data_IF_158119741231
#
_entry.id   IF_158119741231
#
_cell.length_a   1.000
_cell.length_b   1.000
_cell.length_c   1.000
_cell.angle_alpha   90.00
_cell.angle_beta   90.00
_cell.angle_gamma   90.00
#
_symmetry.space_group_name_H-M   'P 1'
#
loop_
_entity.id
_entity.type
_entity.pdbx_description
1 polymer ?
#
# COMPACT_ATOMS: atom_id res chain seq x y z
N UNK A 1 44.52 -13.16 -30.28
CA UNK A 1 44.13 -14.82 -30.22
C UNK A 1 44.06 -15.15 -28.77
N UNK A 2 45.09 -14.96 -27.82
CA UNK A 2 44.96 -15.63 -26.76
C UNK A 2 43.98 -14.99 -25.31
N UNK A 3 44.18 -13.43 -25.37
CA UNK A 3 43.14 -13.00 -24.62
C UNK A 3 41.69 -13.58 -24.03
N UNK A 4 40.91 -13.50 -25.62
CA UNK A 4 39.71 -13.98 -25.73
C UNK A 4 39.16 -15.12 -25.12
N UNK A 5 40.48 -16.10 -25.02
CA UNK A 5 39.62 -17.47 -24.24
C UNK A 5 40.17 -17.53 -22.99
N UNK A 6 40.77 -16.60 -21.98
CA UNK A 6 40.65 -16.55 -20.54
C UNK A 6 39.86 -16.00 -20.10
N UNK A 7 38.87 -15.01 -20.67
CA UNK A 7 37.46 -14.54 -20.32
C UNK A 7 36.41 -15.54 -20.33
N UNK A 8 36.70 -16.40 -21.01
CA UNK A 8 35.29 -17.58 -20.99
C UNK A 8 35.18 -18.66 -19.81
N UNK A 9 35.99 -18.51 -19.12
CA UNK A 9 35.96 -19.52 -18.24
C UNK A 9 35.51 -19.09 -16.74
N UNK A 10 34.82 -18.18 -16.35
CA UNK A 10 34.31 -17.01 -15.10
C UNK A 10 32.97 -17.04 -15.51
N UNK A 11 32.31 -17.27 -15.80
CA UNK A 11 30.68 -17.31 -16.07
C UNK A 11 30.32 -18.62 -15.96
N UNK A 12 30.76 -19.39 -14.92
CA UNK A 12 30.08 -20.37 -14.06
C UNK A 12 28.63 -19.54 -14.00
N UNK A 13 27.65 -20.60 -14.69
CA UNK A 13 26.39 -20.26 -14.54
C UNK A 13 25.98 -20.14 -13.48
N UNK A 14 25.82 -18.83 -12.52
CA UNK A 14 25.05 -18.43 -11.25
C UNK A 14 24.18 -19.10 -11.56
N UNK A 15 23.80 -20.50 -11.03
CA UNK A 15 22.34 -21.06 -10.88
C UNK A 15 21.64 -19.93 -10.09
N UNK A 16 20.31 -19.52 -10.50
CA UNK A 16 19.48 -18.90 -9.87
C UNK A 16 19.10 -19.71 -8.42
N UNK A 17 19.55 -19.65 -7.64
CA UNK A 17 19.22 -20.71 -6.68
C UNK A 17 17.79 -20.49 -6.44
N UNK A 18 16.86 -21.59 -6.64
CA UNK A 18 15.21 -21.81 -6.52
C UNK A 18 14.96 -20.83 -5.47
N UNK A 19 13.98 -20.10 -6.08
CA UNK A 19 13.50 -19.11 -5.11
C UNK A 19 12.17 -20.08 -4.22
N UNK A 20 13.03 -20.09 -2.54
CA UNK A 20 11.98 -20.95 -1.83
C UNK A 20 10.95 -20.22 -1.54
N UNK A 21 9.78 -20.93 -1.75
CA UNK A 21 8.43 -20.40 -1.19
C UNK A 21 8.04 -21.20 -0.20
N UNK A 22 7.26 -20.57 0.89
CA UNK A 22 6.71 -21.01 1.86
C UNK A 22 5.29 -20.53 2.02
N UNK A 23 4.50 -21.80 2.15
CA UNK A 23 2.98 -21.96 2.45
C UNK A 23 3.46 -22.28 3.97
N UNK A 24 2.30 -21.28 4.80
CA UNK A 24 1.99 -21.69 6.10
C UNK A 24 0.97 -21.74 6.48
N UNK A 25 0.34 -22.58 7.56
CA UNK A 25 -0.87 -22.93 8.35
C UNK A 25 -0.52 -22.82 9.67
N UNK A 26 -1.13 -21.65 9.84
CA UNK A 26 -1.19 -21.17 11.47
C UNK A 26 -2.52 -21.50 12.03
N UNK A 27 -2.70 -22.42 13.23
CA UNK A 27 -3.93 -22.67 14.04
C UNK A 27 -3.12 -21.68 15.62
N UNK A 28 -3.72 -20.60 15.62
CA UNK A 28 -3.58 -20.15 17.49
C UNK A 28 -4.74 -20.38 17.79
N UNK A 29 -4.72 -20.42 19.30
CA UNK A 29 -5.96 -20.17 20.24
C UNK A 29 -5.13 -19.36 21.55
N UNK A 30 -6.23 -18.41 22.17
CA UNK A 30 -5.91 -17.63 23.21
C UNK A 30 -7.28 -17.30 24.28
N UNK A 31 -6.98 -16.57 25.34
CA UNK A 31 -8.31 -16.38 26.35
C UNK A 31 -9.26 -15.37 25.62
N UNK A 32 -8.48 -13.82 24.20
CA UNK A 32 -9.03 -13.06 24.59
C UNK A 32 -9.68 -13.27 22.97
N UNK A 33 -10.81 -12.18 22.82
CA UNK A 33 -11.01 -12.76 21.47
C UNK A 33 -10.39 -12.02 20.17
N UNK A 34 -10.44 -12.58 18.92
CA UNK A 34 -10.79 -13.72 18.89
C UNK A 34 -10.60 -15.30 19.39
N UNK A 35 -10.74 -16.22 20.33
CA UNK A 35 -10.38 -17.01 21.16
C UNK A 35 -9.93 -18.29 20.13
N UNK A 36 -9.81 -18.57 18.92
CA UNK A 36 -9.65 -19.02 17.86
C UNK A 36 -9.67 -18.43 16.74
N UNK A 37 -8.07 -19.25 15.76
CA UNK A 37 -8.18 -18.36 14.41
C UNK A 37 -7.31 -19.62 13.42
N UNK A 38 -7.65 -19.42 12.04
CA UNK A 38 -6.88 -20.36 11.34
C UNK A 38 -6.26 -19.92 9.87
N UNK A 39 -5.14 -19.37 9.75
CA UNK A 39 -4.89 -18.44 8.52
C UNK A 39 -3.99 -19.81 7.63
N UNK A 40 -4.29 -19.59 6.48
CA UNK A 40 -3.48 -20.41 5.52
C UNK A 40 -2.42 -19.10 4.74
N UNK A 41 -1.17 -18.78 4.64
CA UNK A 41 -0.67 -17.76 3.70
C UNK A 41 0.76 -18.37 2.86
N UNK A 42 0.64 -17.63 1.97
CA UNK A 42 1.82 -17.71 0.88
C UNK A 42 2.64 -16.79 1.06
N UNK A 43 3.99 -16.94 1.68
CA UNK A 43 4.94 -15.94 1.22
C UNK A 43 4.95 -14.51 2.26
N UNK A 44 4.01 -15.11 3.28
CA UNK A 44 3.51 -13.74 4.47
C UNK A 44 2.15 -13.40 3.87
N UNK A 45 1.69 -13.30 2.58
CA UNK A 45 0.26 -13.30 2.50
C UNK A 45 -0.83 -13.89 2.61
N UNK A 46 -2.04 -13.77 3.28
CA UNK A 46 -2.84 -14.31 3.84
C UNK A 46 -3.62 -14.89 2.47
N UNK A 47 -3.68 -16.57 1.90
CA UNK A 47 -4.67 -16.96 1.32
C UNK A 47 -5.99 -17.50 1.22
N UNK A 48 -6.14 -17.50 2.96
CA UNK A 48 -6.95 -17.82 3.42
C UNK A 48 -7.59 -17.62 4.65
N UNK A 49 -8.25 -17.82 5.35
CA UNK A 49 -8.67 -17.82 6.65
C UNK A 49 -9.95 -18.13 7.08
N UNK A 50 -10.16 -19.00 8.47
CA UNK A 50 -10.99 -19.77 8.42
C UNK A 50 -12.03 -19.35 9.58
N UNK A 51 -13.20 -19.13 9.14
CA UNK A 51 -14.87 -18.69 9.67
C UNK A 51 -15.33 -19.27 10.82
N UNK A 52 -14.87 -19.55 11.94
CA UNK A 52 -15.17 -20.60 13.21
C UNK A 52 -16.37 -20.88 13.54
N UNK A 53 -17.41 -19.64 13.56
CA UNK A 53 -18.86 -19.64 13.58
C UNK A 53 -19.39 -20.03 12.34
N UNK A 54 -19.10 -19.87 11.11
CA UNK A 54 -19.80 -20.73 10.14
C UNK A 54 -19.35 -22.23 9.78
N UNK A 55 -18.34 -22.65 10.31
CA UNK A 55 -17.20 -23.56 10.11
C UNK A 55 -16.90 -23.89 8.40
N UNK A 56 -16.73 -22.61 7.96
CA UNK A 56 -15.86 -22.43 6.71
C UNK A 56 -14.48 -21.85 5.98
N UNK A 57 -13.96 -21.81 5.14
CA UNK A 57 -13.10 -21.39 4.63
C UNK A 57 -13.39 -20.43 3.87
N UNK A 58 -13.10 -19.11 4.30
CA UNK A 58 -12.91 -17.84 3.52
C UNK A 58 -11.69 -17.28 2.60
N UNK A 59 -11.83 -17.17 1.42
CA UNK A 59 -10.86 -16.68 0.58
C UNK A 59 -10.57 -15.26 0.88
N UNK A 60 -9.37 -14.69 0.91
CA UNK A 60 -8.70 -13.53 1.08
C UNK A 60 -9.15 -12.58 -0.10
N UNK A 61 -9.69 -12.95 -1.53
CA UNK A 61 -10.20 -12.26 -2.56
C UNK A 61 -11.39 -12.26 -2.59
N UNK A 62 -12.23 -11.57 -2.34
CA UNK A 62 -13.81 -11.57 -3.01
C UNK A 62 -13.87 -12.95 -4.29
N UNK A 63 -13.33 -12.57 -4.99
CA UNK A 63 -13.45 -13.92 -6.11
C UNK A 63 -12.61 -14.58 -6.34
N UNK A 64 -11.91 -14.78 -5.04
CA UNK A 64 -10.74 -15.84 -4.89
C UNK A 64 -11.56 -17.39 -5.16
N UNK A 65 -10.61 -18.50 -5.53
CA UNK A 65 -11.18 -19.97 -5.50
C UNK A 65 -11.75 -20.08 -3.85
N UNK A 66 -12.59 -21.36 -4.30
CA UNK A 66 -12.93 -21.97 -3.02
C UNK A 66 -11.70 -22.62 -2.39
N UNK A 67 -11.98 -23.10 -1.21
CA UNK A 67 -11.01 -23.93 -0.43
C UNK A 67 -11.40 -25.29 -1.12
N UNK A 68 -9.88 -26.44 -1.33
CA UNK A 68 -10.19 -26.98 -2.14
C UNK A 68 -10.89 -28.33 -1.21
N UNK A 69 -11.72 -28.99 -1.41
CA UNK A 69 -12.15 -30.14 -0.68
C UNK A 69 -11.64 -31.30 -0.28
N UNK A 70 -10.42 -31.47 -0.79
CA UNK A 70 -10.03 -32.59 -0.50
C UNK A 70 -8.82 -32.34 0.03
N UNK A 71 -8.19 -31.43 0.53
CA UNK A 71 -7.18 -31.08 1.51
C UNK A 71 -7.45 -31.39 2.80
N UNK A 72 -8.41 -30.35 3.64
CA UNK A 72 -8.99 -30.58 4.85
C UNK A 72 -9.83 -30.38 5.37
N UNK A 73 -10.90 -30.96 6.01
CA UNK A 73 -12.18 -30.77 6.08
C UNK A 73 -12.61 -30.03 7.60
N UNK A 74 -13.67 -29.41 8.00
CA UNK A 74 -13.79 -28.09 8.34
C UNK A 74 -14.13 -29.20 9.91
N UNK A 75 -14.41 -30.51 9.90
CA UNK A 75 -13.97 -31.43 11.54
C UNK A 75 -12.87 -31.91 11.76
N UNK A 76 -12.09 -31.71 11.17
CA UNK A 76 -10.52 -32.32 11.37
C UNK A 76 -9.90 -30.93 12.34
N UNK A 77 -10.23 -29.38 11.35
CA UNK A 77 -9.86 -28.44 12.52
C UNK A 77 -10.69 -28.59 13.87
N UNK A 78 -11.84 -29.37 13.76
CA UNK A 78 -12.37 -29.04 15.09
C UNK A 78 -11.67 -30.03 16.31
N UNK A 79 -10.62 -30.79 15.91
CA UNK A 79 -10.13 -31.92 16.69
C UNK A 79 -9.04 -30.70 17.20
N UNK A 80 -7.76 -30.27 15.96
CA UNK A 80 -6.71 -29.31 16.45
C UNK A 80 -6.96 -27.59 17.13
N UNK A 81 -8.33 -27.55 17.16
CA UNK A 81 -8.88 -26.47 17.45
C UNK A 81 -8.98 -26.68 19.31
N UNK A 82 -9.14 -28.00 19.18
CA UNK A 82 -9.51 -28.87 20.74
C UNK A 82 -8.49 -28.92 21.79
N UNK A 83 -7.39 -29.59 20.75
CA UNK A 83 -5.85 -30.16 21.34
C UNK A 83 -5.50 -28.32 21.69
N UNK A 84 -5.22 -27.33 20.78
CA UNK A 84 -4.78 -26.36 21.16
C UNK A 84 -5.22 -25.72 22.16
N UNK A 85 -6.67 -25.71 22.39
CA UNK A 85 -6.77 -25.24 24.12
C UNK A 85 -6.52 -25.70 25.07
N UNK A 86 -6.94 -27.85 25.04
CA UNK A 86 -6.07 -28.12 26.06
C UNK A 86 -4.80 -27.82 26.30
N UNK A 87 -3.80 -27.71 25.38
CA UNK A 87 -2.61 -27.58 25.47
C UNK A 87 -2.38 -26.21 25.94
N UNK A 88 -3.12 -24.91 25.98
CA UNK A 88 -3.04 -23.16 26.30
C UNK A 88 -3.25 -23.57 27.86
N UNK A 89 -4.48 -24.16 28.09
CA UNK A 89 -4.41 -24.25 29.70
C UNK A 89 -3.81 -25.06 30.35
N UNK A 90 -2.69 -26.34 29.78
CA UNK A 90 -1.46 -26.53 30.63
C UNK A 90 -0.87 -25.68 30.34
N UNK A 91 -0.49 -25.25 30.00
CA UNK A 91 0.79 -24.18 29.41
C UNK A 91 0.38 -23.22 30.72
N UNK A 92 -0.65 -22.68 30.08
CA UNK A 92 -0.85 -21.54 31.10
C UNK A 92 -0.87 -22.38 32.66
N UNK A 93 -0.95 -23.01 33.18
CA UNK A 93 -0.61 -23.39 34.45
C UNK A 93 1.11 -23.32 34.65
N UNK A 94 1.48 -24.15 33.54
CA UNK A 94 3.04 -24.00 34.42
C UNK A 94 3.55 -22.91 33.82
N UNK A 95 3.17 -21.51 33.33
CA UNK A 95 2.84 -20.64 33.20
C UNK A 95 3.05 -19.63 34.35
N UNK A 96 1.86 -19.96 34.82
CA UNK A 96 1.32 -19.12 36.01
C UNK A 96 1.89 -20.05 37.52
N UNK A 97 2.43 -21.13 37.85
CA UNK A 97 2.85 -21.48 38.79
C UNK A 97 3.76 -20.83 39.67
N UNK A 98 4.43 -21.41 40.42
CA UNK A 98 5.28 -21.12 41.61
C UNK A 98 7.11 -19.87 41.25
N UNK A 99 6.86 -19.98 39.42
CA UNK A 99 8.03 -19.04 38.66
C UNK A 99 7.22 -18.39 37.77
N UNK A 100 6.51 -17.32 37.83
CA UNK A 100 5.43 -16.84 36.80
C UNK A 100 6.17 -16.10 35.47
N UNK A 101 6.09 -16.44 34.42
CA UNK A 101 6.11 -16.40 33.05
C UNK A 101 5.55 -14.95 32.54
N UNK A 102 5.96 -14.21 32.17
CA UNK A 102 5.47 -12.70 31.45
C UNK A 102 4.90 -13.88 30.30
N UNK A 103 4.06 -13.49 29.62
CA UNK A 103 3.11 -13.72 28.17
C UNK A 103 4.13 -12.81 27.45
N UNK A 104 4.28 -12.82 26.12
CA UNK A 104 5.09 -12.10 25.12
C UNK A 104 4.09 -11.61 24.64
N UNK A 105 4.42 -10.15 24.28
CA UNK A 105 3.81 -8.94 23.88
C UNK A 105 4.76 -8.27 22.80
N UNK A 106 4.17 -7.92 21.61
CA UNK A 106 4.40 -6.91 20.36
C UNK A 106 3.43 -5.57 20.69
N UNK A 107 4.40 -4.34 20.42
CA UNK A 107 3.84 -3.07 20.09
C UNK A 107 3.51 -3.02 18.68
N UNK A 108 2.20 -2.87 18.47
CA UNK A 108 1.64 -2.81 17.34
C UNK A 108 2.26 -1.58 16.32
N UNK A 109 2.59 -1.57 15.43
CA UNK A 109 3.05 -0.85 14.09
C UNK A 109 2.31 -0.47 13.41
N UNK A 110 1.40 0.79 13.11
CA UNK A 110 0.24 0.99 12.45
C UNK A 110 0.82 1.97 11.11
N UNK A 111 0.62 1.82 10.22
CA UNK A 111 1.21 2.52 8.88
C UNK A 111 -0.18 2.95 7.62
N UNK A 112 -0.83 3.61 7.56
CA UNK A 112 -1.48 4.61 6.46
C UNK A 112 -0.85 5.19 5.15
N UNK A 113 -1.85 4.45 4.31
CA UNK A 113 -1.55 4.71 2.93
C UNK A 113 -3.05 4.44 1.75
N UNK A 114 -2.67 5.00 0.67
CA UNK A 114 -3.91 4.56 0.00
C UNK A 114 -3.61 3.75 -1.05
N UNK A 115 -4.63 3.23 -1.26
CA UNK A 115 -4.28 2.00 -2.53
C UNK A 115 -4.63 2.66 -3.83
N UNK A 116 -4.78 3.72 -4.00
CA UNK A 116 -4.66 4.30 -5.76
C UNK A 116 -3.78 5.69 -5.89
N UNK A 117 -2.95 6.10 -6.39
CA UNK A 117 -2.25 7.36 -6.40
C UNK A 117 -3.83 8.10 -6.03
N UNK A 118 -3.55 9.56 -5.40
CA UNK A 118 -4.56 10.45 -4.95
C UNK A 118 -4.87 11.22 -5.85
N UNK A 119 -6.07 11.34 -5.90
CA UNK A 119 -6.71 12.13 -6.96
C UNK A 119 -7.40 13.06 -5.28
N UNK A 120 -7.95 14.55 -5.26
CA UNK A 120 -9.07 15.16 -4.19
C UNK A 120 -9.86 15.04 -4.92
N UNK A 121 -10.93 14.45 -4.28
CA UNK A 121 -12.52 14.55 -4.80
C UNK A 121 -13.15 13.37 -5.15
N UNK A 122 -11.74 12.16 -5.87
CA UNK A 122 -12.72 10.88 -6.58
C UNK A 122 -12.28 9.85 -5.46
N UNK A 123 -13.24 8.90 -5.09
CA UNK A 123 -13.17 7.87 -4.75
C UNK A 123 -11.98 7.42 -4.32
N UNK A 124 -11.16 6.70 -3.26
CA UNK A 124 -10.39 6.05 -2.95
C UNK A 124 -10.88 4.60 -1.78
N UNK A 125 -9.90 4.15 -1.01
CA UNK A 125 -9.38 3.34 -0.04
C UNK A 125 -7.81 4.08 0.68
N UNK A 126 -8.54 4.40 1.88
CA UNK A 126 -7.31 4.13 2.89
C UNK A 126 -7.14 2.75 3.37
N UNK A 127 -5.29 1.87 3.25
CA UNK A 127 -5.28 1.12 4.35
C UNK A 127 -4.37 1.56 5.19
N UNK A 128 -5.21 1.14 6.44
CA UNK A 128 -4.47 0.60 7.46
C UNK A 128 -3.68 -0.79 7.79
N UNK A 129 -2.16 -0.47 7.55
CA UNK A 129 -1.45 -1.59 7.65
C UNK A 129 -0.82 -2.25 9.29
N UNK A 130 -1.37 -3.28 10.54
CA UNK A 130 -0.80 -2.92 11.59
C UNK A 130 0.05 -4.01 11.80
N UNK A 131 1.80 -4.15 11.42
CA UNK A 131 2.10 -5.17 12.05
C UNK A 131 2.69 -4.96 13.94
N UNK A 132 3.26 -5.99 14.19
CA UNK A 132 4.24 -6.75 15.18
C UNK A 132 2.87 -7.22 16.63
N UNK A 133 2.05 -7.82 16.15
CA UNK A 133 0.93 -7.73 16.81
C UNK A 133 0.72 -8.96 17.41
N UNK A 134 0.80 -9.24 18.78
CA UNK A 134 1.18 -10.07 19.68
C UNK A 134 0.74 -9.92 20.86
N UNK A 135 -0.28 -10.08 22.12
CA UNK A 135 -1.28 -11.67 20.94
C UNK A 135 -2.01 -11.21 20.26
N UNK A 136 -3.02 -11.62 19.30
CA UNK A 136 -3.77 -11.27 17.84
C UNK A 136 -5.13 -10.46 18.65
N UNK A 137 -4.99 -10.01 19.24
CA UNK A 137 -6.39 -9.53 19.99
C UNK A 137 -6.09 -7.46 20.11
N UNK A 138 -6.32 -6.89 19.06
CA UNK A 138 -6.73 -5.52 18.58
C UNK A 138 -7.62 -5.12 18.08
N UNK A 139 -8.19 -3.99 18.34
CA UNK A 139 -9.25 -3.27 17.70
C UNK A 139 -8.70 -2.07 16.94
N UNK A 140 -9.18 -1.82 15.88
CA UNK A 140 -8.65 -0.96 14.77
C UNK A 140 -10.09 0.13 14.69
N UNK A 141 -9.80 1.14 14.84
CA UNK A 141 -11.02 2.05 14.25
C UNK A 141 -10.49 3.47 13.51
N UNK A 142 -11.48 3.67 13.16
CA UNK A 142 -11.18 4.96 11.97
C UNK A 142 -11.56 6.42 12.38
N UNK A 143 -10.92 7.57 12.16
CA UNK A 143 -11.54 8.66 12.87
C UNK A 143 -11.07 9.91 11.62
N UNK A 144 -11.96 10.69 11.13
CA UNK A 144 -12.05 11.63 9.96
C UNK A 144 -12.13 13.07 10.92
N UNK A 145 -11.00 13.95 10.80
CA UNK A 145 -11.31 14.99 11.60
C UNK A 145 -11.47 15.00 13.00
N UNK A 146 -11.48 14.18 13.82
CA UNK A 146 -11.57 13.66 14.83
C UNK A 146 -12.75 13.11 15.54
N UNK A 147 -13.48 12.88 14.14
CA UNK A 147 -14.88 12.53 14.32
C UNK A 147 -14.61 10.54 13.98
N UNK A 148 -15.33 10.01 14.88
CA UNK A 148 -15.24 8.39 14.43
C UNK A 148 -16.08 7.86 12.93
N UNK A 149 -15.37 6.99 12.52
CA UNK A 149 -15.79 6.67 11.38
C UNK A 149 -16.05 5.21 11.04
N UNK A 150 -17.23 4.56 11.27
CA UNK A 150 -17.69 3.07 10.74
C UNK A 150 -18.17 2.87 9.29
N UNK A 151 -18.51 3.57 9.00
CA UNK A 151 -19.24 3.44 6.84
C UNK A 151 -17.98 3.58 6.36
N UNK A 152 -18.19 2.23 5.26
CA UNK A 152 -17.38 1.50 4.37
C UNK A 152 -16.11 1.52 5.18
N UNK A 153 -16.17 0.61 6.21
CA UNK A 153 -14.92 0.59 7.22
C UNK A 153 -14.91 -1.49 6.89
N UNK A 154 -13.78 -2.02 6.60
CA UNK A 154 -13.83 -3.22 6.83
C UNK A 154 -12.37 -3.63 7.43
N UNK A 155 -12.50 -4.93 7.78
CA UNK A 155 -11.40 -5.29 8.75
C UNK A 155 -10.55 -6.69 7.87
N UNK A 156 -10.23 -7.25 8.24
CA UNK A 156 -9.06 -8.46 7.53
C UNK A 156 -9.04 -9.33 8.72
N UNK A 157 -9.05 -10.85 8.60
CA UNK A 157 -8.55 -11.12 9.53
C UNK A 157 -7.11 -11.04 10.17
N UNK A 158 -6.23 -12.04 10.89
CA UNK A 158 -4.94 -12.03 11.18
C UNK A 158 -4.31 -12.93 10.34
N UNK A 159 -3.37 -11.98 9.62
CA UNK A 159 -2.37 -12.80 8.74
C UNK A 159 -1.24 -13.07 9.66
N UNK A 160 -0.93 -14.80 9.77
CA UNK A 160 0.45 -14.87 10.85
C UNK A 160 1.71 -14.61 9.88
N UNK A 161 3.06 -13.92 11.08
CA UNK A 161 4.10 -13.42 10.09
C UNK A 161 5.08 -15.03 10.36
N UNK A 162 6.26 -14.17 9.92
CA UNK A 162 7.45 -15.61 10.08
C UNK A 162 7.67 -15.90 11.24
N UNK A 163 8.18 -14.22 12.00
CA UNK A 163 8.33 -14.18 13.54
C UNK A 163 7.35 -14.57 14.45
N UNK A 164 6.13 -15.39 13.73
CA UNK A 164 5.23 -16.17 15.28
C UNK A 164 4.28 -14.68 15.90
N UNK A 165 4.47 -13.86 14.85
CA UNK A 165 3.85 -12.43 15.12
C UNK A 165 2.75 -12.47 13.92
N UNK A 166 1.90 -11.42 14.10
CA UNK A 166 0.42 -11.38 13.38
C UNK A 166 0.38 -10.06 13.00
N UNK A 167 0.03 -9.80 11.58
CA UNK A 167 -0.43 -8.54 10.46
C UNK A 167 -2.19 -8.79 10.69
N UNK A 168 -2.32 -7.80 10.58
CA UNK A 168 -3.86 -7.47 10.00
C UNK A 168 -4.26 -5.76 9.58
N UNK A 169 -4.89 -6.04 8.79
CA UNK A 169 -5.33 -4.60 7.80
C UNK A 169 -6.60 -4.19 7.80
N UNK A 170 -6.75 -3.23 7.77
CA UNK A 170 -8.38 -2.36 7.78
C UNK A 170 -8.08 -1.30 6.62
N UNK A 171 -9.53 -1.15 5.53
CA UNK A 171 -10.00 -0.60 4.59
C UNK A 171 -10.71 0.50 5.30
N UNK A 172 -10.85 1.84 4.52
CA UNK A 172 -11.63 2.91 4.29
C UNK A 172 -12.06 3.63 3.19
N UNK A 173 -13.28 2.92 2.71
CA UNK A 173 -13.65 3.56 1.52
C UNK A 173 -13.53 5.48 2.02
N UNK A 174 -13.14 6.58 0.90
CA UNK A 174 -13.01 7.39 1.30
C UNK A 174 -12.95 8.11 -0.23
N UNK A 175 -13.46 9.91 -0.22
CA UNK A 175 -13.54 10.68 -1.27
C UNK A 175 -12.58 11.94 -0.75
N UNK A 176 -11.09 11.71 -0.79
CA UNK A 176 -9.90 12.94 -0.21
C UNK A 176 -10.68 13.90 -0.30
N UNK A 177 -10.07 15.06 0.50
CA UNK A 177 -10.29 16.71 0.11
C UNK A 177 -9.57 17.22 1.09
N UNK A 178 -8.76 18.59 0.27
CA UNK A 178 -7.72 19.06 0.61
C UNK A 178 -7.98 19.39 2.07
N UNK A 179 -7.11 19.23 3.43
CA UNK A 179 -7.20 19.50 4.53
C UNK A 179 -8.09 18.16 5.84
N UNK A 180 -8.65 17.47 4.86
CA UNK A 180 -9.30 16.29 5.64
C UNK A 180 -7.69 15.90 6.20
N UNK A 181 -8.08 14.99 7.73
CA UNK A 181 -7.45 14.58 8.32
C UNK A 181 -7.81 13.26 8.84
N UNK A 182 -6.75 12.21 8.76
CA UNK A 182 -7.53 10.90 8.80
C UNK A 182 -6.74 10.33 10.25
N UNK A 183 -7.41 9.17 10.97
CA UNK A 183 -6.34 8.73 11.65
C UNK A 183 -7.22 7.06 11.87
N UNK A 184 -6.13 5.97 11.66
CA UNK A 184 -6.25 4.91 12.34
C UNK A 184 -5.70 5.16 13.69
N UNK A 185 -6.19 4.47 14.70
CA UNK A 185 -6.67 4.36 16.08
C UNK A 185 -6.54 3.12 16.01
N UNK A 186 -5.62 1.94 16.87
CA UNK A 186 -4.86 0.82 17.29
C UNK A 186 -4.76 0.25 18.82
N UNK A 187 -5.79 -0.07 19.07
CA UNK A 187 -6.23 -0.42 20.45
C UNK A 187 -5.75 -1.88 21.58
N UNK A 188 -4.97 -2.09 21.84
CA UNK A 188 -5.51 -3.25 22.43
C UNK A 188 -5.44 -3.20 24.65
N UNK A 189 -7.22 -3.43 24.34
CA UNK A 189 -7.40 -3.07 26.05
C UNK A 189 -6.71 -4.01 26.90
N UNK A 190 -6.25 -4.82 27.10
CA UNK A 190 -5.50 -6.16 28.41
C UNK A 190 -4.30 -5.03 28.85
N UNK A 191 -3.41 -4.30 28.01
CA UNK A 191 -2.44 -4.07 28.50
C UNK A 191 -2.81 -2.27 28.60
N UNK A 192 -3.75 -1.46 28.16
CA UNK A 192 -3.64 -0.24 27.69
C UNK A 192 -3.16 0.21 26.40
N UNK A 193 -2.18 -0.39 25.39
CA UNK A 193 -1.67 0.22 24.81
C UNK A 193 -2.76 1.23 23.40
N UNK A 194 -2.46 2.16 22.96
CA UNK A 194 -2.90 2.84 21.89
C UNK A 194 -2.15 3.44 21.35
N UNK A 195 -1.98 3.12 19.80
CA UNK A 195 -1.30 3.65 18.64
C UNK A 195 -2.44 4.05 17.75
N UNK A 196 -1.67 5.96 17.20
CA UNK A 196 -2.19 6.39 16.28
C UNK A 196 -0.95 6.64 15.17
N UNK A 197 -2.01 6.37 14.10
CA UNK A 197 -1.10 6.75 12.44
C UNK A 197 -2.24 7.27 12.08
N UNK A 198 -1.66 8.78 11.22
CA UNK A 198 -2.30 9.91 10.65
C UNK A 198 -1.81 9.59 9.51
N UNK A 199 -2.83 10.12 8.37
CA UNK A 199 -2.76 10.15 7.01
C UNK A 199 -3.58 11.76 6.22
N UNK A 200 -3.33 12.28 5.76
CA UNK A 200 -3.49 13.54 5.33
C UNK A 200 -3.27 13.61 3.86
N UNK A 201 -3.93 14.07 3.07
CA UNK A 201 -3.72 14.58 1.62
C UNK A 201 -2.33 15.45 1.50
N UNK A 202 -1.58 14.50 0.68
CA UNK A 202 0.04 15.16 0.29
C UNK A 202 0.15 14.95 -0.98
N UNK A 203 0.40 15.69 -1.89
CA UNK A 203 1.12 15.79 -3.80
C UNK A 203 0.00 15.22 -4.24
N UNK A 204 -1.57 15.64 -4.44
CA UNK A 204 -2.51 15.11 -5.18
C UNK A 204 -1.91 14.96 -6.99
N UNK A 205 -2.49 14.06 -7.20
CA UNK A 205 -1.91 14.05 -8.79
C UNK A 205 -3.09 15.30 -9.47
N UNK A 206 -3.02 15.95 -10.26
CA UNK A 206 -3.75 17.07 -11.08
C UNK A 206 -4.81 17.00 -11.67
N UNK A 207 -5.74 17.17 -11.29
CA UNK A 207 -7.36 16.76 -12.37
C UNK A 207 -7.01 16.63 -13.70
N UNK A 208 -7.39 15.75 -14.56
CA UNK A 208 -7.43 15.72 -16.31
C UNK A 208 -7.65 17.33 -16.85
N UNK A 209 -8.39 17.83 -16.20
CA UNK A 209 -8.74 19.12 -16.55
C UNK A 209 -8.13 20.00 -16.19
N UNK A 210 -7.17 20.40 -15.19
CA UNK A 210 -6.67 21.37 -15.13
C UNK A 210 -4.91 20.86 -15.50
N UNK A 211 -4.55 19.80 -15.89
CA UNK A 211 -3.68 19.37 -16.78
C UNK A 211 -3.61 20.12 -18.41
N UNK A 212 -4.93 19.33 -18.76
CA UNK A 212 -6.00 19.95 -19.92
C UNK A 212 -5.25 21.51 -19.94
N UNK A 213 -6.21 22.27 -19.15
CA UNK A 213 -6.34 23.75 -19.05
C UNK A 213 -4.81 24.25 -19.56
N UNK A 214 -3.76 23.62 -18.52
CA UNK A 214 -2.84 24.29 -18.20
C UNK A 214 -2.41 23.77 -19.50
N UNK A 215 -2.03 23.12 -19.98
CA UNK A 215 -1.27 22.63 -21.35
C UNK A 215 -2.30 23.41 -22.50
N UNK A 216 -3.13 23.50 -22.38
CA UNK A 216 -4.07 24.38 -23.86
C UNK A 216 -3.60 25.85 -23.76
N UNK A 217 -3.40 26.34 -22.23
CA UNK A 217 -2.64 27.46 -21.76
C UNK A 217 -1.28 27.83 -22.29
N UNK A 218 -0.36 26.87 -22.12
CA UNK A 218 0.73 26.61 -22.51
C UNK A 218 0.65 27.02 -23.81
N UNK A 219 0.29 26.00 -24.75
CA UNK A 219 0.22 26.01 -26.44
C UNK A 219 0.16 27.18 -27.06
N UNK A 220 -1.55 28.11 -26.44
CA UNK A 220 -1.98 29.14 -26.92
C UNK A 220 -0.86 30.21 -26.38
N UNK A 221 -0.08 30.71 -25.75
CA UNK A 221 0.50 31.32 -25.21
C UNK A 221 1.94 31.02 -26.13
N UNK A 222 2.29 29.97 -26.45
CA UNK A 222 3.87 29.62 -27.44
C UNK A 222 3.52 29.97 -28.75
N UNK A 223 2.13 29.87 -29.43
CA UNK A 223 1.63 30.27 -30.60
C UNK A 223 1.35 31.59 -30.81
N UNK A 224 1.21 32.57 -29.46
CA UNK A 224 0.89 33.94 -29.45
C UNK A 224 2.58 34.44 -30.06
N UNK A 225 3.34 34.10 -28.95
CA UNK A 225 4.91 34.38 -28.86
C UNK A 225 5.76 34.40 -30.28
N UNK A 226 5.40 32.72 -31.20
CA UNK A 226 5.62 32.67 -32.68
C UNK A 226 5.03 33.69 -33.47
N UNK A 227 3.62 33.96 -33.23
CA UNK A 227 3.70 35.11 -34.38
C UNK A 227 4.05 36.07 -33.85
N UNK A 228 3.94 36.59 -33.41
CA UNK A 228 4.53 37.94 -32.77
C UNK A 228 6.27 38.05 -33.36
N UNK A 229 7.36 37.11 -32.74
CA UNK A 229 8.30 36.71 -33.42
C UNK A 229 8.37 36.57 -34.82
N UNK A 230 7.77 36.05 -35.69
CA UNK A 230 7.20 36.13 -36.92
C UNK A 230 7.04 37.87 -37.52
N UNK A 231 5.96 38.29 -37.19
CA UNK A 231 5.59 39.68 -37.15
C UNK A 231 6.75 40.94 -36.76
N UNK A 232 7.83 40.51 -35.56
CA UNK A 232 8.93 41.42 -35.62
C UNK A 232 10.09 41.16 -36.82
N UNK A 233 10.44 39.62 -36.82
CA UNK A 233 11.33 39.30 -38.26
C UNK A 233 10.47 40.26 -39.26
N UNK A 234 9.77 40.33 -39.74
CA UNK A 234 9.23 40.60 -41.30
C UNK A 234 9.44 42.23 -41.15
N UNK A 235 8.63 42.45 -39.74
CA UNK A 235 8.74 44.29 -39.59
C UNK A 235 10.52 44.68 -39.69
N UNK A 236 11.72 44.15 -39.46
CA UNK A 236 12.73 44.01 -39.78
C UNK A 236 13.33 43.66 -41.23
N UNK A 237 13.09 42.92 -41.55
CA UNK A 237 13.33 42.61 -42.97
C UNK A 237 12.76 43.71 -43.54
N UNK A 238 11.66 43.95 -43.44
CA UNK A 238 11.38 45.41 -44.45
C UNK A 238 11.65 46.57 -44.08
N UNK A 239 12.26 46.65 -42.77
CA UNK A 239 13.01 48.04 -43.00
C UNK A 239 14.84 48.25 -43.04
N UNK A 240 15.37 46.75 -43.09
CA UNK A 240 16.47 46.64 -43.92
C UNK A 240 16.42 46.68 -45.20
N UNK A 241 14.87 46.36 -46.08
CA UNK A 241 14.83 46.70 -47.60
C UNK A 241 14.97 48.30 -48.07
N UNK A 242 13.88 48.97 -46.69
CA UNK A 242 13.79 50.23 -47.18
C UNK A 242 14.96 50.95 -46.80
N UNK A 243 15.95 50.51 -45.97
CA UNK A 243 17.56 50.95 -45.78
C UNK A 243 18.55 51.11 -46.57
N UNK A 244 18.29 49.57 -47.44
CA UNK A 244 18.77 49.44 -48.27
C UNK A 244 18.59 50.59 -49.64
N UNK A 245 17.14 50.61 -50.14
CA UNK A 245 16.82 51.47 -50.95
C UNK A 245 16.90 52.93 -50.98
N UNK A 246 17.04 53.61 -49.81
CA UNK A 246 17.81 54.82 -49.66
C UNK A 246 19.26 55.21 -49.96
N UNK A 247 19.97 53.98 -50.16
CA UNK A 247 21.56 54.18 -49.79
C UNK A 247 21.54 53.63 -51.97
N UNK A 248 20.66 53.56 -52.04
CA UNK A 248 20.76 53.05 -53.85
C UNK A 248 20.07 54.37 -54.60
N UNK A 249 19.64 55.26 -54.02
CA UNK A 249 18.79 56.41 -54.45
C UNK A 249 19.39 57.77 -54.98
N UNK A 250 20.96 57.92 -54.87
CA UNK A 250 21.92 58.84 -55.02
C UNK A 250 22.48 58.41 -56.15
N UNK A 251 22.56 59.01 -57.70
CA UNK A 251 23.78 58.83 -58.52
C UNK A 251 25.08 59.82 -58.10
N UNK A 252 26.16 59.85 -58.23
CA UNK A 252 27.57 60.21 -58.31
C UNK A 252 27.29 61.71 -59.30
N UNK A 253 27.58 62.95 -58.46
CA UNK A 253 27.97 64.10 -59.34
C UNK A 253 29.28 63.79 -60.07
N UNK A 254 29.26 63.64 -61.39
CA UNK A 254 30.31 63.58 -62.09
C UNK A 254 31.04 65.27 -62.44
N UNK A 255 32.12 65.51 -62.33
CA UNK A 255 32.87 66.62 -62.19
C UNK A 255 32.65 67.14 -63.76
#
# INVERSE_FOLDING_TARGET
ALVAALLGAALGSVRAEPLLHTLSEVLFCQPDTPSLGLSVAFDSEQLFSFDVPNSQWLPQLPDGPSWPADIEQPHELLHDAALCRELLDLLTRIATGPNPMPEAKGIPVADVFLQQPLQLGYPNTLICMVGNIFPPAITISWQRDGIPVTDGVTHLTYTPTEDLGFMRFSYLAVTPHSGDIYACIVTRERDNISVVAYWVPQDPIPSDVLATAVCGAMTALGILLALLGLGLLLSARRRNMWGQWRQQGHPPRTH
#
